data_IF_706923036932
#
_entry.id   IF_706923036932
#
_cell.length_a   1.000
_cell.length_b   1.000
_cell.length_c   1.000
_cell.angle_alpha   90.00
_cell.angle_beta   90.00
_cell.angle_gamma   90.00
#
_symmetry.space_group_name_H-M   'P 1'
#
loop_
_entity.id
_entity.type
_entity.pdbx_description
1 polymer ?
#
# COMPACT_ATOMS: atom_id res chain seq x y z
N UNK A 1 -1.24 14.19 -36.84
CA UNK A 1 -0.77 14.22 -35.93
C UNK A 1 -0.90 16.03 -35.37
N UNK A 2 -1.55 15.85 -34.70
CA UNK A 2 -1.89 15.97 -32.93
C UNK A 2 -0.75 16.07 -31.83
N UNK A 3 -0.40 16.22 -31.18
CA UNK A 3 -1.19 17.35 -30.35
C UNK A 3 -1.32 17.75 -29.55
N UNK A 4 -1.92 18.92 -28.72
CA UNK A 4 -1.93 19.18 -27.59
C UNK A 4 -0.46 19.57 -26.20
N UNK A 5 -1.21 19.90 -24.91
CA UNK A 5 -1.77 21.41 -24.61
C UNK A 5 -1.12 21.61 -23.07
N UNK A 6 -1.43 22.70 -22.64
CA UNK A 6 -1.71 23.58 -21.52
C UNK A 6 -0.36 22.54 -19.78
N UNK A 7 -0.19 24.09 -19.50
CA UNK A 7 -0.94 24.32 -17.92
C UNK A 7 -0.14 24.19 -16.63
N UNK A 8 -0.53 24.84 -15.55
CA UNK A 8 -1.00 24.64 -14.61
C UNK A 8 -0.01 24.33 -12.79
N UNK A 9 0.20 25.91 -12.43
CA UNK A 9 -0.04 26.39 -10.79
C UNK A 9 0.43 25.83 -9.80
N UNK A 10 0.87 26.87 -8.84
CA UNK A 10 0.61 27.31 -7.63
C UNK A 10 2.19 26.37 -6.79
N UNK A 11 1.94 26.25 -5.13
CA UNK A 11 1.25 25.53 -3.79
C UNK A 11 1.31 25.99 -2.59
N UNK A 12 1.11 25.05 -1.20
CA UNK A 12 0.69 25.56 0.08
C UNK A 12 0.95 25.45 1.41
N UNK A 13 0.40 25.75 2.52
CA UNK A 13 0.23 25.35 4.01
C UNK A 13 -0.88 26.65 4.80
N UNK A 14 -1.08 26.04 6.29
CA UNK A 14 -0.85 25.06 6.92
C UNK A 14 -2.04 24.79 8.34
N UNK A 15 -1.95 23.18 8.73
CA UNK A 15 -2.14 23.01 10.52
C UNK A 15 -2.59 23.07 11.66
N UNK A 16 -3.13 23.26 12.59
CA UNK A 16 -3.45 21.86 12.92
C UNK A 16 -3.94 21.31 14.50
N UNK A 17 -4.14 20.50 15.39
CA UNK A 17 -4.64 20.32 16.55
C UNK A 17 -5.69 20.27 17.56
N UNK A 18 -6.46 19.20 18.31
CA UNK A 18 -6.10 18.83 19.84
C UNK A 18 -5.81 17.32 19.44
N UNK A 19 -6.36 16.51 21.24
CA UNK A 19 -6.55 16.46 22.33
C UNK A 19 -6.62 14.66 22.54
N UNK A 20 -6.64 14.32 23.78
CA UNK A 20 -6.79 14.44 25.49
C UNK A 20 -7.11 13.00 25.93
N UNK A 21 -6.36 12.64 27.49
CA UNK A 21 -6.75 11.08 27.81
C UNK A 21 -6.91 11.61 29.33
N UNK A 22 -6.83 9.64 30.14
CA UNK A 22 -7.09 9.48 31.82
C UNK A 22 -6.68 8.58 32.08
N UNK A 23 -5.81 8.37 33.23
CA UNK A 23 -5.49 7.53 34.31
C UNK A 23 -6.28 5.93 34.16
N UNK A 24 -5.18 4.80 34.97
CA UNK A 24 -5.14 4.91 36.74
C UNK A 24 -3.64 3.74 36.44
N UNK A 25 -3.37 2.86 37.38
CA UNK A 25 -2.53 1.92 38.24
C UNK A 25 -2.90 0.83 38.60
N UNK A 26 -1.95 -0.28 37.80
CA UNK A 26 -1.30 -1.54 39.03
C UNK A 26 -1.65 -2.52 38.06
N UNK A 27 -0.20 -3.57 38.19
CA UNK A 27 0.14 -4.27 39.53
C UNK A 27 -0.44 -5.63 39.81
N UNK A 28 -0.23 -6.57 39.84
CA UNK A 28 1.68 -7.13 39.71
C UNK A 28 1.33 -8.51 39.37
N UNK A 29 2.60 -8.69 38.44
CA UNK A 29 3.13 -10.41 38.03
C UNK A 29 2.67 -11.40 38.60
N UNK A 30 2.48 -12.85 38.08
CA UNK A 30 2.87 -14.40 38.68
C UNK A 30 3.09 -14.99 37.63
N UNK A 31 3.96 -16.15 37.45
CA UNK A 31 4.68 -16.80 36.54
C UNK A 31 4.25 -18.28 35.92
N UNK A 32 4.54 -18.35 34.91
CA UNK A 32 4.78 -19.63 34.13
C UNK A 32 4.17 -21.06 34.80
N UNK A 33 3.28 -21.87 34.45
CA UNK A 33 3.62 -23.48 33.84
C UNK A 33 2.45 -23.78 32.88
N UNK A 34 2.70 -24.88 31.99
CA UNK A 34 2.01 -25.18 30.91
C UNK A 34 0.78 -26.05 31.10
N UNK A 35 0.19 -26.16 30.64
CA UNK A 35 -0.77 -27.48 30.37
C UNK A 35 -1.47 -27.90 29.12
N UNK A 36 -2.24 -29.01 29.02
CA UNK A 36 -2.69 -29.36 27.75
C UNK A 36 -3.53 -29.16 26.98
N UNK A 37 -3.80 -29.59 25.69
CA UNK A 37 -4.34 -28.67 24.46
C UNK A 37 -5.79 -29.23 24.60
N UNK A 38 -6.88 -28.86 25.46
CA UNK A 38 -8.15 -28.63 25.45
C UNK A 38 -9.24 -27.11 26.08
N UNK A 39 -8.02 -26.06 25.89
CA UNK A 39 -9.11 -24.68 25.69
C UNK A 39 -8.37 -23.89 24.66
N UNK A 40 -9.40 -23.96 23.88
CA UNK A 40 -9.92 -22.92 22.49
C UNK A 40 -11.33 -22.72 22.61
N UNK A 41 -12.15 -22.88 23.66
CA UNK A 41 -13.34 -22.21 23.54
C UNK A 41 -13.71 -20.99 24.73
N UNK A 42 -14.32 -20.30 24.57
CA UNK A 42 -15.12 -19.06 25.65
C UNK A 42 -14.32 -18.44 26.39
N UNK A 43 -13.71 -17.31 25.58
CA UNK A 43 -13.01 -16.15 26.09
C UNK A 43 -13.77 -14.92 25.44
N UNK A 44 -14.31 -14.93 24.73
CA UNK A 44 -14.90 -12.90 23.89
C UNK A 44 -16.31 -12.66 24.12
N UNK A 45 -16.38 -12.44 25.29
CA UNK A 45 -18.12 -11.95 25.30
C UNK A 45 -17.58 -10.29 25.93
N UNK A 46 -18.65 -9.37 25.22
CA UNK A 46 -18.72 -7.89 25.81
C UNK A 46 -17.93 -7.31 24.83
N UNK A 47 -18.36 -7.14 23.58
CA UNK A 47 -19.59 -6.25 23.24
C UNK A 47 -20.23 -6.16 21.45
N UNK A 48 -21.08 -7.23 21.83
CA UNK A 48 -21.95 -7.50 20.49
C UNK A 48 -23.55 -6.81 21.25
N UNK A 49 -23.96 -5.83 21.22
CA UNK A 49 -25.12 -5.79 21.62
C UNK A 49 -25.95 -6.59 19.75
N UNK A 50 -27.29 -7.11 20.34
CA UNK A 50 -27.40 -7.88 19.32
C UNK A 50 -28.41 -7.44 18.45
N UNK A 51 -27.76 -7.51 16.94
CA UNK A 51 -28.46 -7.49 15.96
C UNK A 51 -28.99 -8.85 15.73
N UNK A 52 -30.70 -9.03 15.67
CA UNK A 52 -31.11 -9.47 15.44
C UNK A 52 -31.44 -9.88 13.53
N UNK A 53 -30.41 -10.67 13.20
CA UNK A 53 -30.53 -10.98 11.48
C UNK A 53 -31.18 -11.89 11.40
N UNK A 54 -32.52 -11.07 10.72
CA UNK A 54 -33.83 -11.44 10.51
C UNK A 54 -33.14 -12.21 8.50
N UNK A 55 -34.02 -12.96 8.13
CA UNK A 55 -33.82 -13.80 7.25
C UNK A 55 -34.39 -12.87 5.96
N UNK A 56 -34.81 -11.39 5.77
CA UNK A 56 -34.98 -10.49 5.25
C UNK A 56 -33.33 -10.35 4.82
N UNK A 57 -32.67 -9.82 6.02
CA UNK A 57 -31.70 -8.94 5.70
C UNK A 57 -30.27 -9.81 5.09
N UNK A 58 -30.54 -11.40 4.85
CA UNK A 58 -29.34 -12.43 4.25
C UNK A 58 -29.81 -12.23 2.67
N UNK A 59 -31.09 -11.89 2.60
CA UNK A 59 -32.27 -12.11 1.10
C UNK A 59 -32.12 -10.59 0.42
N UNK A 60 -31.22 -9.77 1.21
CA UNK A 60 -31.24 -8.51 0.74
C UNK A 60 -29.53 -8.36 1.09
N UNK A 61 -29.00 -8.69 1.74
CA UNK A 61 -27.43 -8.29 1.43
C UNK A 61 -26.47 -9.63 -0.23
N UNK A 62 -27.35 -10.45 -0.12
CA UNK A 62 -26.94 -11.52 -1.34
C UNK A 62 -27.36 -10.41 -2.72
N UNK A 63 -28.58 -10.04 -2.72
CA UNK A 63 -29.29 -9.08 -3.43
C UNK A 63 -28.07 -7.46 -3.93
N UNK A 64 -27.48 -7.27 -3.29
CA UNK A 64 -26.08 -6.31 -2.84
C UNK A 64 -25.25 -6.92 -3.68
N UNK A 65 -24.76 -8.10 -3.94
CA UNK A 65 -23.53 -8.35 -4.35
C UNK A 65 -24.00 -9.38 -5.87
N UNK A 66 -25.02 -9.80 -5.82
CA UNK A 66 -25.77 -10.33 -6.85
C UNK A 66 -26.01 -9.56 -8.29
N UNK A 67 -26.67 -8.07 -7.55
CA UNK A 67 -26.99 -6.97 -8.87
C UNK A 67 -25.79 -6.48 -9.67
N UNK A 68 -26.14 -6.88 -11.60
CA UNK A 68 -25.29 -6.38 -12.27
C UNK A 68 -24.27 -6.89 -12.54
N UNK A 69 -23.90 -8.24 -12.44
CA UNK A 69 -22.76 -9.05 -13.02
C UNK A 69 -23.60 -10.40 -14.12
N UNK A 70 -23.52 -9.79 -15.25
CA UNK A 70 -24.04 -10.91 -16.25
C UNK A 70 -23.79 -12.31 -16.76
N UNK A 71 -22.42 -12.43 -16.89
CA UNK A 71 -21.35 -13.70 -17.66
C UNK A 71 -20.58 -13.87 -16.60
N UNK A 72 -20.70 -14.88 -15.98
CA UNK A 72 -19.21 -16.04 -15.16
C UNK A 72 -18.67 -16.48 -16.32
N UNK A 73 -17.32 -16.82 -15.73
CA UNK A 73 -16.49 -17.80 -16.47
C UNK A 73 -15.45 -18.46 -15.55
N UNK A 74 -15.07 -20.33 -14.94
CA UNK A 74 -14.33 -20.30 -14.67
C UNK A 74 -13.44 -20.91 -15.67
N UNK A 75 -12.17 -20.73 -15.49
CA UNK A 75 -10.95 -21.10 -16.35
C UNK A 75 -9.96 -21.84 -15.69
N UNK A 76 -9.55 -22.98 -15.87
CA UNK A 76 -8.63 -24.19 -15.13
C UNK A 76 -7.45 -24.96 -16.03
N UNK A 77 -6.60 -24.72 -15.29
CA UNK A 77 -4.85 -25.15 -16.38
C UNK A 77 -4.03 -26.19 -15.31
N UNK A 78 -3.27 -26.77 -15.70
CA UNK A 78 -1.69 -27.07 -15.44
C UNK A 78 -0.78 -26.33 -15.88
N UNK A 79 0.19 -26.30 -15.04
CA UNK A 79 1.42 -25.56 -15.23
C UNK A 79 2.70 -26.68 -15.54
N UNK A 80 2.80 -26.07 -17.08
CA UNK A 80 3.75 -27.17 -17.64
C UNK A 80 5.11 -26.78 -18.21
N UNK A 81 4.89 -25.46 -18.32
CA UNK A 81 6.60 -24.76 -18.97
C UNK A 81 6.62 -22.81 -17.62
N UNK A 82 6.57 -22.14 -18.42
CA UNK A 82 6.13 -21.02 -18.00
C UNK A 82 4.79 -20.05 -17.11
N UNK A 83 4.45 -19.99 -16.28
CA UNK A 83 3.26 -19.22 -15.96
C UNK A 83 2.25 -18.49 -17.05
N UNK A 84 2.85 -17.69 -17.45
CA UNK A 84 2.06 -16.89 -18.53
C UNK A 84 1.53 -17.60 -19.76
N UNK A 85 2.47 -18.99 -20.16
CA UNK A 85 2.07 -19.41 -21.33
C UNK A 85 0.99 -20.38 -20.99
N UNK A 86 0.82 -21.05 -19.88
CA UNK A 86 0.11 -22.02 -19.48
C UNK A 86 -1.28 -21.16 -19.21
N UNK A 87 -1.36 -19.66 -18.63
CA UNK A 87 -2.68 -19.04 -18.93
C UNK A 87 -3.16 -18.74 -20.28
N UNK A 88 -1.89 -18.81 -21.20
CA UNK A 88 -2.57 -18.67 -22.51
C UNK A 88 -3.16 -19.87 -23.29
N UNK A 89 -2.27 -21.31 -22.62
CA UNK A 89 -3.04 -22.41 -23.46
C UNK A 89 -4.56 -22.64 -22.45
N UNK A 90 -4.73 -22.08 -21.55
CA UNK A 90 -5.54 -22.38 -20.63
C UNK A 90 -6.92 -21.47 -21.20
N UNK A 91 -6.53 -20.69 -22.36
CA UNK A 91 -7.26 -19.71 -23.39
C UNK A 91 -7.85 -18.15 -22.61
N UNK A 92 -6.96 -17.20 -21.81
CA UNK A 92 -6.87 -16.01 -21.28
C UNK A 92 -6.36 -15.34 -22.20
N UNK A 93 -7.01 -14.25 -22.61
CA UNK A 93 -6.79 -13.08 -23.35
C UNK A 93 -5.18 -12.53 -22.42
N UNK A 94 -4.61 -11.82 -23.60
CA UNK A 94 -3.82 -10.98 -22.94
C UNK A 94 -3.93 -9.80 -22.10
N UNK A 95 -5.18 -9.31 -22.08
CA UNK A 95 -6.02 -8.14 -21.46
C UNK A 95 -6.08 -8.69 -19.78
N UNK A 96 -7.05 -10.26 -19.81
CA UNK A 96 -7.38 -10.82 -18.62
C UNK A 96 -6.01 -11.36 -17.83
N UNK A 97 -4.68 -11.65 -18.54
CA UNK A 97 -3.35 -12.52 -18.15
C UNK A 97 -2.87 -10.65 -17.30
N UNK A 98 -2.67 -9.90 -18.20
CA UNK A 98 -1.99 -8.51 -17.62
C UNK A 98 -2.97 -8.01 -16.57
N UNK A 99 -3.78 -8.22 -16.48
CA UNK A 99 -4.77 -7.98 -15.37
C UNK A 99 -4.55 -9.24 -14.09
N UNK A 100 -4.54 -10.35 -14.42
CA UNK A 100 -4.04 -11.28 -13.15
C UNK A 100 -2.71 -10.68 -12.22
N UNK A 101 -1.42 -10.66 -13.59
CA UNK A 101 -0.35 -9.98 -13.03
C UNK A 101 -0.64 -9.03 -12.04
N UNK A 102 -1.39 -7.71 -13.09
CA UNK A 102 -1.29 -6.16 -11.79
C UNK A 102 -1.76 -6.57 -10.52
N UNK A 103 -3.02 -7.82 -10.20
CA UNK A 103 -3.22 -8.20 -9.04
C UNK A 103 -2.51 -8.42 -7.93
N UNK A 104 -1.64 -9.86 -8.76
CA UNK A 104 -0.84 -10.76 -7.27
C UNK A 104 0.45 -10.47 -7.26
N UNK A 105 1.13 -9.37 -8.23
CA UNK A 105 2.60 -9.00 -8.42
C UNK A 105 2.97 -8.90 -7.24
N UNK A 106 2.62 -8.52 -5.68
CA UNK A 106 3.25 -7.77 -4.84
C UNK A 106 3.52 -8.45 -3.57
N UNK A 107 2.52 -9.86 -4.35
CA UNK A 107 2.22 -10.72 -2.89
C UNK A 107 2.57 -12.50 -3.00
N UNK A 108 2.88 -12.52 -4.57
CA UNK A 108 3.05 -13.52 -5.44
C UNK A 108 4.39 -13.47 -5.91
N UNK A 109 5.05 -13.98 -5.38
CA UNK A 109 6.39 -14.50 -6.41
C UNK A 109 6.48 -15.57 -7.28
N UNK A 110 5.93 -15.07 -8.46
CA UNK A 110 5.59 -16.26 -9.52
C UNK A 110 7.40 -17.16 -10.00
N UNK A 111 8.10 -16.22 -9.34
CA UNK A 111 9.52 -17.07 -10.16
C UNK A 111 10.11 -18.13 -8.96
N UNK A 112 10.19 -17.99 -7.85
CA UNK A 112 10.44 -18.40 -6.78
C UNK A 112 8.96 -19.60 -6.24
N UNK A 113 7.76 -19.16 -6.71
CA UNK A 113 6.89 -20.01 -6.38
C UNK A 113 6.54 -21.21 -7.28
N UNK A 114 6.73 -20.48 -8.46
CA UNK A 114 5.59 -21.23 -9.29
C UNK A 114 6.20 -23.06 -9.64
N UNK A 115 5.66 -24.06 -10.27
CA UNK A 115 5.95 -24.94 -10.37
C UNK A 115 5.44 -26.25 -11.68
N UNK A 116 6.34 -26.71 -12.23
CA UNK A 116 5.34 -27.50 -13.25
C UNK A 116 4.28 -28.51 -12.31
N UNK A 117 3.66 -29.05 -13.09
CA UNK A 117 2.60 -29.88 -12.20
C UNK A 117 1.65 -28.89 -11.46
N UNK A 118 1.90 -28.24 -10.52
CA UNK A 118 1.17 -27.40 -9.92
C UNK A 118 -0.22 -26.80 -10.93
N UNK A 119 -1.87 -26.68 -10.30
CA UNK A 119 -2.68 -26.57 -10.84
C UNK A 119 -3.15 -24.99 -10.34
N UNK A 120 -3.79 -24.50 -11.35
CA UNK A 120 -4.75 -23.17 -10.93
C UNK A 120 -5.95 -23.15 -11.59
N UNK A 121 -6.76 -22.36 -10.87
CA UNK A 121 -8.32 -21.73 -11.59
C UNK A 121 -8.79 -20.71 -11.51
N UNK A 122 -9.72 -19.99 -12.47
CA UNK A 122 -9.97 -18.61 -12.05
C UNK A 122 -11.29 -18.36 -12.62
N UNK A 123 -11.65 -17.15 -11.86
CA UNK A 123 -13.14 -16.97 -12.62
C UNK A 123 -13.43 -15.70 -12.89
N UNK A 124 -13.50 -15.20 -14.38
CA UNK A 124 -13.72 -13.79 -14.97
C UNK A 124 -15.48 -13.98 -14.89
N UNK A 125 -15.56 -12.42 -14.69
CA UNK A 125 -16.74 -11.63 -14.19
C UNK A 125 -17.42 -10.77 -15.47
N UNK A 126 -18.16 -10.56 -15.26
CA UNK A 126 -18.32 -9.21 -16.70
C UNK A 126 -19.28 -8.09 -16.31
N UNK A 127 -18.65 -6.83 -16.39
CA UNK A 127 -19.58 -5.84 -15.65
C UNK A 127 -20.29 -5.21 -16.78
N UNK A 128 -21.44 -4.07 -16.07
CA UNK A 128 -22.38 -3.34 -17.31
C UNK A 128 -22.12 -2.79 -17.88
N UNK A 129 -20.77 -2.60 -18.50
CA UNK A 129 -20.03 -2.01 -19.20
C UNK A 129 -19.62 -3.12 -20.40
N UNK A 130 -19.95 -4.65 -20.27
CA UNK A 130 -19.39 -5.64 -20.89
C UNK A 130 -17.76 -6.01 -20.67
N UNK A 131 -17.45 -4.82 -19.94
CA UNK A 131 -16.07 -5.28 -19.74
C UNK A 131 -15.58 -6.77 -18.76
N UNK A 132 -14.62 -7.52 -19.34
CA UNK A 132 -14.34 -8.79 -18.45
C UNK A 132 -13.40 -8.42 -17.42
N UNK A 133 -13.36 -9.03 -16.48
CA UNK A 133 -12.54 -8.79 -15.26
C UNK A 133 -12.18 -10.27 -14.47
N UNK A 134 -10.89 -10.44 -13.73
CA UNK A 134 -10.88 -11.65 -12.75
C UNK A 134 -11.12 -10.98 -11.64
N UNK A 135 -12.57 -11.94 -10.99
CA UNK A 135 -13.02 -11.86 -10.11
C UNK A 135 -12.57 -12.65 -8.77
N UNK A 136 -11.81 -13.80 -9.05
CA UNK A 136 -11.04 -14.42 -7.95
C UNK A 136 -10.23 -15.49 -8.66
N UNK A 137 -9.05 -15.66 -8.12
CA UNK A 137 -7.61 -16.51 -8.86
C UNK A 137 -7.20 -17.54 -7.87
N UNK A 138 -7.15 -18.66 -7.31
CA UNK A 138 -6.73 -19.97 -6.72
C UNK A 138 -5.56 -20.52 -7.58
N UNK A 139 -4.23 -20.59 -6.96
CA UNK A 139 -3.47 -21.45 -7.36
C UNK A 139 -3.15 -22.60 -6.46
N UNK A 140 -2.99 -23.76 -6.82
CA UNK A 140 -2.43 -25.10 -6.17
C UNK A 140 -1.09 -25.58 -6.61
N UNK A 141 -0.21 -25.09 -5.63
CA UNK A 141 1.27 -24.88 -6.04
C UNK A 141 1.78 -26.14 -4.39
N UNK A 142 2.35 -27.03 -5.37
CA UNK A 142 3.46 -27.98 -4.37
C UNK A 142 4.91 -26.96 -3.62
N UNK A 143 4.91 -25.62 -3.66
CA UNK A 143 5.17 -24.68 -2.50
C UNK A 143 4.52 -24.34 -1.80
N UNK A 144 3.24 -23.74 -2.09
CA UNK A 144 2.07 -22.92 -1.75
C UNK A 144 1.19 -23.13 -2.35
N UNK A 145 0.29 -22.68 -1.69
CA UNK A 145 -0.83 -22.28 -2.33
C UNK A 145 -1.42 -20.75 -2.21
N UNK A 146 -2.18 -20.17 -3.08
CA UNK A 146 -2.16 -18.84 -3.08
C UNK A 146 -3.96 -18.64 -3.83
N UNK A 147 -4.70 -17.78 -3.10
CA UNK A 147 -5.73 -17.31 -3.39
C UNK A 147 -5.78 -15.61 -3.44
N UNK A 148 -6.74 -15.16 -4.65
CA UNK A 148 -7.46 -13.39 -4.59
C UNK A 148 -8.93 -13.93 -4.42
N UNK A 149 -8.97 -12.74 -4.45
CA UNK A 149 -10.44 -12.16 -4.50
C UNK A 149 -10.58 -10.41 -5.01
N UNK A 150 -11.09 -10.48 -6.27
CA UNK A 150 -10.97 -8.85 -6.58
C UNK A 150 -12.61 -8.27 -6.43
N UNK A 151 -12.81 -7.03 -5.98
CA UNK A 151 -13.93 -6.28 -5.59
C UNK A 151 -14.62 -5.62 -6.43
N UNK A 152 -14.28 -6.27 -8.41
CA UNK A 152 -14.37 -5.38 -9.54
C UNK A 152 -13.74 -4.19 -9.59
N UNK A 153 -13.45 -3.52 -8.88
CA UNK A 153 -12.74 -1.59 -8.41
C UNK A 153 -11.02 -2.32 -8.79
N UNK A 154 -10.37 -3.46 -8.88
CA UNK A 154 -9.09 -3.84 -9.51
C UNK A 154 -8.25 -3.62 -7.85
N UNK A 155 -9.15 -4.41 -6.45
CA UNK A 155 -8.55 -4.52 -4.81
C UNK A 155 -8.91 -5.86 -5.08
N UNK A 156 -7.47 -6.39 -5.07
CA UNK A 156 -7.27 -7.75 -4.42
C UNK A 156 -7.36 -7.91 -3.16
N UNK A 157 -7.83 -8.44 -2.62
CA UNK A 157 -8.02 -9.49 -0.89
C UNK A 157 -7.43 -10.64 -0.99
N UNK A 158 -7.38 -11.13 -0.04
CA UNK A 158 -6.95 -12.42 0.60
C UNK A 158 -8.13 -13.49 0.86
N UNK A 159 -8.19 -14.21 1.02
CA UNK A 159 -9.10 -15.48 2.04
C UNK A 159 -9.71 -15.28 3.57
N UNK A 160 -9.32 -14.23 3.98
CA UNK A 160 -9.54 -13.76 5.18
C UNK A 160 -10.01 -12.21 5.14
N UNK A 161 -9.88 -11.54 4.09
CA UNK A 161 -10.50 -10.74 3.70
C UNK A 161 -9.64 -9.25 4.02
N UNK A 162 -8.42 -9.38 4.04
CA UNK A 162 -7.62 -8.21 4.23
C UNK A 162 -7.41 -7.68 2.64
N UNK A 163 -7.61 -6.99 2.50
CA UNK A 163 -6.89 -6.04 1.10
C UNK A 163 -5.49 -6.57 0.96
N UNK A 164 -5.38 -6.68 -0.36
CA UNK A 164 -3.37 -7.12 -0.99
C UNK A 164 -3.32 -5.31 -1.17
N UNK A 165 -2.98 -4.83 -0.48
CA UNK A 165 -2.31 -3.65 -0.82
C UNK A 165 -1.06 -3.98 -0.88
N UNK A 166 -0.96 -3.62 -2.49
CA UNK A 166 0.85 -3.54 -2.69
C UNK A 166 1.71 -3.11 -1.60
N UNK A 167 2.67 -3.73 -0.60
CA UNK A 167 3.26 -3.16 0.55
C UNK A 167 3.73 -2.08 0.23
N UNK A 168 3.15 -0.80 1.61
CA UNK A 168 3.34 0.29 1.23
C UNK A 168 4.55 0.93 0.36
N UNK A 169 4.33 1.14 -0.72
CA UNK A 169 5.65 1.43 -1.40
C UNK A 169 6.49 2.34 -1.13
N UNK A 170 6.18 3.53 -0.53
CA UNK A 170 7.02 4.42 0.56
C UNK A 170 6.77 3.81 1.67
N UNK A 171 7.83 3.64 2.85
CA UNK A 171 7.64 3.14 4.16
C UNK A 171 7.90 5.00 4.75
N UNK A 172 7.47 5.17 6.13
CA UNK A 172 8.00 6.42 7.00
C UNK A 172 9.57 6.57 6.73
N UNK A 173 9.83 8.08 6.94
CA UNK A 173 11.27 8.25 6.76
C UNK A 173 12.21 8.54 7.85
N UNK A 174 11.43 8.20 9.33
CA UNK A 174 11.76 8.22 10.53
C UNK A 174 11.75 6.92 11.23
N UNK A 175 12.71 7.04 12.15
CA UNK A 175 12.21 5.77 13.40
C UNK A 175 11.13 5.64 13.91
N UNK A 176 10.18 6.61 14.22
CA UNK A 176 9.13 7.09 15.05
C UNK A 176 8.55 8.19 14.35
N UNK A 177 7.03 8.19 14.60
CA UNK A 177 6.12 9.70 14.30
C UNK A 177 7.01 10.82 14.75
N UNK A 178 7.47 12.02 14.48
CA UNK A 178 7.25 13.19 15.20
C UNK A 178 5.90 14.14 14.71
N UNK A 179 6.62 15.30 14.98
CA UNK A 179 5.67 16.51 14.83
C UNK A 179 5.71 17.10 13.59
N UNK A 180 4.98 17.10 12.69
CA UNK A 180 4.97 17.92 11.28
C UNK A 180 5.04 19.28 11.55
N UNK A 181 5.98 19.96 11.44
CA UNK A 181 5.95 21.79 11.36
C UNK A 181 5.31 22.57 10.30
N UNK A 182 5.35 21.83 9.06
CA UNK A 182 4.95 22.36 8.14
C UNK A 182 4.28 21.11 6.84
N UNK A 183 2.65 20.94 6.66
CA UNK A 183 2.54 19.19 5.92
C UNK A 183 2.90 20.01 4.44
N UNK A 184 2.53 19.57 3.56
CA UNK A 184 2.36 19.81 1.71
C UNK A 184 0.95 20.50 1.46
N UNK A 185 0.63 21.46 0.57
CA UNK A 185 -0.26 21.13 -0.91
C UNK A 185 0.08 22.24 -2.24
N UNK A 186 -0.56 23.27 -3.04
CA UNK A 186 -1.82 24.14 -2.97
C UNK A 186 -2.00 25.34 -2.93
N UNK A 187 -1.90 26.24 -1.68
CA UNK A 187 -1.86 27.77 -1.71
C UNK A 187 -1.15 28.53 -0.12
N UNK A 188 0.01 28.97 -0.36
CA UNK A 188 0.57 29.19 0.81
C UNK A 188 1.01 30.80 1.36
N UNK A 189 0.00 31.40 2.25
CA UNK A 189 0.68 32.63 2.41
C UNK A 189 1.98 33.07 3.26
N UNK A 190 2.92 33.13 2.25
CA UNK A 190 4.23 33.36 3.11
C UNK A 190 4.27 34.76 4.44
N UNK A 191 4.96 34.34 5.54
CA UNK A 191 4.18 35.43 6.56
C UNK A 191 4.91 36.67 6.31
N UNK A 192 5.84 36.88 6.15
CA UNK A 192 6.80 38.00 6.24
C UNK A 192 6.56 39.07 4.79
N UNK A 193 6.20 38.30 3.79
CA UNK A 193 5.64 38.84 2.49
C UNK A 193 4.28 38.94 2.20
N UNK A 194 3.32 38.25 2.26
CA UNK A 194 2.30 37.83 2.12
C UNK A 194 1.67 37.17 0.48
N UNK A 195 3.15 37.10 -0.17
CA UNK A 195 2.91 36.31 -1.66
C UNK A 195 3.02 34.88 -1.24
N UNK A 196 1.82 34.44 -2.19
CA UNK A 196 1.81 32.46 -2.73
C UNK A 196 2.91 31.94 -2.45
N UNK A 197 3.60 31.43 -1.61
CA UNK A 197 5.02 30.76 -2.26
C UNK A 197 4.68 29.11 -2.07
N UNK A 198 5.07 28.18 -2.41
CA UNK A 198 4.77 26.66 -2.59
C UNK A 198 5.55 25.89 -1.51
N UNK A 199 5.14 25.21 -0.68
CA UNK A 199 5.89 24.34 -0.01
C UNK A 199 5.61 22.91 -0.41
N UNK A 200 6.81 22.33 -0.79
CA UNK A 200 6.59 21.12 -2.16
C UNK A 200 7.17 19.88 -1.21
N UNK A 201 7.36 19.62 0.08
CA UNK A 201 7.49 18.29 1.18
C UNK A 201 6.82 19.12 1.98
N UNK A 202 7.07 17.96 2.96
CA UNK A 202 6.29 18.22 4.51
C UNK A 202 7.89 18.15 5.34
N UNK A 203 7.57 18.94 6.02
CA UNK A 203 8.74 19.46 7.72
C UNK A 203 8.46 18.44 8.72
N UNK A 204 9.05 17.45 8.76
CA UNK A 204 9.17 16.78 10.43
C UNK A 204 10.28 17.09 11.39
N UNK A 205 9.59 18.53 12.24
CA UNK A 205 10.51 18.69 13.42
C UNK A 205 11.40 17.85 14.17
N UNK A 206 12.39 17.62 13.94
CA UNK A 206 13.55 16.36 14.66
C UNK A 206 15.07 17.14 15.33
N UNK A 207 15.28 16.53 15.83
CA UNK A 207 16.48 16.94 16.48
C UNK A 207 17.35 16.73 15.48
N UNK A 208 18.57 17.80 15.34
CA UNK A 208 19.76 17.27 14.65
C UNK A 208 20.87 16.09 14.67
N UNK A 209 20.81 15.15 13.62
CA UNK A 209 21.50 13.68 13.84
C UNK A 209 20.56 13.25 14.05
N UNK A 210 19.35 12.84 13.69
CA UNK A 210 18.34 12.00 13.72
C UNK A 210 18.46 11.44 12.64
N UNK A 211 18.62 9.74 12.47
CA UNK A 211 18.40 8.57 11.51
C UNK A 211 18.14 9.49 10.14
N UNK A 212 17.92 9.33 9.15
CA UNK A 212 17.18 9.48 7.87
C UNK A 212 17.11 8.33 7.02
N UNK A 213 15.58 7.60 6.56
CA UNK A 213 15.86 6.40 6.01
C UNK A 213 15.35 6.66 4.21
N UNK A 214 15.50 5.64 3.50
CA UNK A 214 14.72 6.09 2.24
C UNK A 214 13.78 5.17 2.22
N UNK A 215 12.67 6.22 1.77
CA UNK A 215 11.17 5.68 1.97
C UNK A 215 11.08 4.59 1.01
N UNK A 216 11.82 4.38 -0.31
CA UNK A 216 11.77 3.07 -1.39
C UNK A 216 12.70 2.66 -2.13
N UNK A 217 12.63 1.72 -2.57
CA UNK A 217 13.93 1.33 -3.09
C UNK A 217 14.34 2.50 -4.25
N UNK A 218 15.34 2.30 -4.87
CA UNK A 218 15.93 3.60 -5.90
C UNK A 218 17.51 3.50 -5.79
N UNK A 219 18.04 4.58 -6.50
CA UNK A 219 19.54 5.34 -7.03
C UNK A 219 19.35 6.82 -6.58
N UNK A 220 20.53 6.92 -6.20
CA UNK A 220 21.14 7.73 -5.67
C UNK A 220 21.50 9.06 -6.87
N UNK A 221 20.16 9.91 -6.84
CA UNK A 221 20.87 10.50 -8.84
C UNK A 221 21.36 12.14 -7.88
N UNK A 222 21.03 12.49 -6.63
CA UNK A 222 21.74 13.98 -6.42
C UNK A 222 22.03 13.34 -4.83
N UNK A 223 23.60 13.91 -4.20
CA UNK A 223 23.86 14.00 -2.67
C UNK A 223 24.23 15.22 -3.20
N UNK A 224 24.25 16.68 -2.25
CA UNK A 224 25.20 17.54 -2.75
C UNK A 224 24.75 18.08 -1.44
N UNK A 225 25.70 19.34 -1.65
CA UNK A 225 25.28 21.02 -0.90
C UNK A 225 24.94 21.90 -1.47
N UNK A 226 23.49 22.85 -1.32
CA UNK A 226 23.49 24.21 -1.95
C UNK A 226 23.30 25.30 -0.52
N UNK A 227 22.95 26.53 -0.81
CA UNK A 227 23.00 27.39 -0.13
C UNK A 227 21.15 27.65 0.76
N UNK A 228 20.42 26.82 -0.26
CA UNK A 228 18.81 26.89 0.39
C UNK A 228 18.94 25.59 0.89
N UNK A 229 19.27 24.55 0.28
CA UNK A 229 18.50 23.30 0.58
C UNK A 229 19.37 22.70 1.62
N UNK A 230 20.66 23.29 1.97
CA UNK A 230 21.54 22.56 2.76
C UNK A 230 22.15 21.65 2.22
N UNK A 231 22.46 20.30 2.98
CA UNK A 231 22.65 19.15 2.50
C UNK A 231 21.71 18.04 2.35
N UNK A 232 21.79 18.05 0.85
CA UNK A 232 19.99 17.58 0.53
C UNK A 232 20.46 16.51 -0.46
N UNK A 233 19.55 15.19 -0.28
CA UNK A 233 19.86 13.53 -1.30
C UNK A 233 18.71 13.96 -2.00
N UNK A 234 18.67 13.74 -3.34
CA UNK A 234 17.36 13.04 -4.28
C UNK A 234 17.78 11.35 -4.23
N UNK A 235 16.02 10.72 -5.11
CA UNK A 235 16.75 9.50 -5.00
C UNK A 235 15.41 9.28 -5.98
N UNK A 236 16.10 8.53 -7.50
CA UNK A 236 14.65 8.05 -7.73
C UNK A 236 14.66 6.58 -7.86
N UNK A 237 13.02 6.37 -7.52
CA UNK A 237 13.05 4.86 -7.25
C UNK A 237 12.60 4.01 -8.31
N UNK A 238 12.32 2.90 -8.30
CA UNK A 238 11.96 2.12 -9.31
C UNK A 238 10.97 2.38 -10.54
N UNK A 239 9.69 2.97 -9.59
CA UNK A 239 8.66 3.50 -10.39
C UNK A 239 8.66 4.52 -10.62
N UNK A 240 9.74 4.88 -10.90
CA UNK A 240 9.71 5.99 -11.56
C UNK A 240 10.02 7.49 -10.86
N UNK A 241 9.19 7.59 -9.35
CA UNK A 241 9.19 8.71 -8.36
C UNK A 241 10.62 9.29 -8.14
N UNK A 242 10.23 10.58 -7.37
CA UNK A 242 11.95 11.03 -6.94
C UNK A 242 11.25 11.86 -5.73
N UNK A 243 11.68 11.14 -4.71
CA UNK A 243 12.22 11.69 -3.39
C UNK A 243 13.42 12.68 -3.34
N UNK A 244 13.03 13.88 -2.42
CA UNK A 244 14.29 14.65 -2.05
C UNK A 244 13.60 14.75 -0.20
N UNK A 245 15.30 14.67 0.05
CA UNK A 245 16.10 14.94 1.91
C UNK A 245 16.47 16.19 1.94
N UNK A 246 15.99 17.13 2.68
CA UNK A 246 16.92 18.59 2.36
C UNK A 246 17.24 18.87 3.76
N UNK A 247 17.97 19.87 4.52
CA UNK A 247 18.68 20.51 5.12
C UNK A 247 19.14 19.60 6.34
N UNK A 248 19.98 18.06 5.70
CA UNK A 248 20.86 17.37 6.51
C UNK A 248 22.06 18.01 7.34
N UNK A 249 22.10 17.35 8.11
CA UNK A 249 23.72 17.27 9.00
C UNK A 249 24.93 16.70 8.00
N UNK A 250 24.17 15.62 7.83
CA UNK A 250 25.39 14.50 6.92
C UNK A 250 24.36 13.83 5.83
N UNK A 251 25.29 13.43 4.64
CA UNK A 251 24.64 12.08 3.86
C UNK A 251 25.61 11.39 3.92
N UNK A 252 24.99 9.91 4.31
CA UNK A 252 25.83 8.64 4.51
C UNK A 252 25.76 8.54 2.78
N UNK A 253 25.42 8.58 1.97
CA UNK A 253 25.60 7.88 0.29
C UNK A 253 26.06 9.10 -0.63
N UNK A 254 26.37 8.43 -1.44
CA UNK A 254 26.68 9.37 -2.74
C UNK A 254 26.04 9.09 -3.99
N UNK A 255 26.28 9.94 -5.01
CA UNK A 255 25.60 10.19 -6.57
C UNK A 255 25.61 8.78 -7.23
N UNK A 256 24.42 7.88 -7.51
CA UNK A 256 25.35 6.66 -8.02
C UNK A 256 24.58 4.99 -7.81
N UNK A 257 24.85 5.52 -5.74
CA UNK A 257 24.09 4.19 -5.13
C UNK A 257 23.20 3.74 -5.41
N UNK A 258 23.23 2.26 -5.40
CA UNK A 258 21.57 1.96 -4.82
C UNK A 258 20.98 1.92 -3.16
N UNK A 259 20.32 2.16 -3.05
CA UNK A 259 19.48 1.73 -1.82
C UNK A 259 18.04 1.57 -1.53
N UNK A 260 17.77 0.35 -0.71
CA UNK A 260 16.64 -0.19 -0.72
C UNK A 260 15.84 0.37 0.79
N UNK A 261 14.51 0.05 0.36
CA UNK A 261 13.28 0.65 1.74
C UNK A 261 13.55 0.33 3.00
N UNK A 262 13.57 1.67 4.00
CA UNK A 262 14.36 1.46 5.28
C UNK A 262 15.89 1.49 5.57
N UNK A 263 16.53 1.58 4.24
CA UNK A 263 17.92 1.87 4.49
C UNK A 263 18.58 3.26 5.10
N UNK A 264 19.64 3.42 5.72
CA UNK A 264 19.73 4.59 6.65
C UNK A 264 20.35 5.84 5.40
N UNK A 265 20.46 6.71 4.67
CA UNK A 265 20.63 7.28 3.80
C UNK A 265 21.59 8.90 4.12
N UNK A 266 21.41 8.93 5.60
CA UNK A 266 21.76 10.19 6.23
C UNK A 266 21.49 10.62 7.72
N UNK A 267 21.86 12.00 8.10
CA UNK A 267 20.78 12.59 9.23
C UNK A 267 20.18 13.77 9.31
N UNK A 268 19.51 13.92 10.35
CA UNK A 268 18.50 15.33 10.28
C UNK A 268 19.82 16.55 10.50
N UNK A 269 19.07 17.75 10.38
CA UNK A 269 20.02 18.82 10.62
C UNK A 269 19.31 20.17 10.83
N UNK A 270 20.26 21.40 10.34
CA UNK A 270 19.96 22.61 10.21
C UNK A 270 20.46 23.40 9.08
N UNK A 271 20.63 23.11 8.17
CA UNK A 271 21.95 23.76 6.90
C UNK A 271 21.00 23.88 6.16
N UNK A 272 21.41 25.10 5.10
CA UNK A 272 21.09 25.83 4.33
C UNK A 272 19.84 26.74 4.37
N UNK A 273 18.78 26.92 3.94
CA UNK A 273 17.48 28.43 4.62
C UNK A 273 16.33 28.00 5.25
N UNK A 274 16.85 27.43 6.82
CA UNK A 274 15.98 27.16 8.02
C UNK A 274 15.60 27.80 8.84
N UNK A 275 14.14 27.77 9.51
CA UNK A 275 14.02 28.24 10.65
C UNK A 275 14.43 27.68 12.40
N UNK A 276 15.09 26.51 12.08
CA UNK A 276 15.15 25.56 12.82
C UNK A 276 15.62 24.41 13.02
N UNK A 277 15.62 23.10 13.27
CA UNK A 277 15.90 21.54 12.96
C UNK A 277 15.03 20.91 12.29
N UNK A 278 15.10 20.43 11.26
CA UNK A 278 14.11 19.56 11.32
C UNK A 278 14.41 18.72 9.68
N UNK A 279 13.78 17.57 9.28
CA UNK A 279 13.55 16.88 7.89
C UNK A 279 12.56 17.73 6.43
N UNK A 280 13.11 18.33 5.94
CA UNK A 280 12.18 18.60 4.68
C UNK A 280 12.02 17.37 3.63
N UNK A 281 11.05 16.79 3.44
CA UNK A 281 10.75 15.83 2.41
C UNK A 281 9.77 16.12 1.06
N UNK A 282 10.25 16.16 -0.05
CA UNK A 282 9.33 15.99 -0.71
C UNK A 282 9.45 14.76 -2.10
N UNK A 283 8.42 14.64 -1.91
CA UNK A 283 7.70 13.47 -3.27
C UNK A 283 7.10 14.30 -4.49
N UNK A 284 7.50 13.34 -5.76
CA UNK A 284 6.92 13.80 -6.77
C UNK A 284 6.76 12.13 -7.36
N UNK A 285 5.30 12.31 -7.95
CA UNK A 285 4.87 11.28 -8.27
C UNK A 285 4.66 11.86 -10.13
N UNK A 286 4.59 10.97 -11.29
CA UNK A 286 4.65 11.01 -12.71
C UNK A 286 4.95 12.99 -12.74
N UNK A 287 5.80 13.44 -12.05
CA UNK A 287 6.43 14.84 -12.24
C UNK A 287 5.81 15.74 -11.20
N UNK A 288 4.68 15.64 -10.71
CA UNK A 288 3.84 16.77 -9.92
C UNK A 288 4.07 16.13 -8.54
N UNK A 289 4.44 16.98 -7.74
CA UNK A 289 4.54 17.15 -6.32
C UNK A 289 3.21 16.63 -5.00
N UNK A 290 3.78 16.12 -4.01
CA UNK A 290 1.91 15.08 -3.58
C UNK A 290 2.27 15.53 -2.33
N UNK A 291 1.26 15.20 -1.61
CA UNK A 291 1.39 15.36 0.33
C UNK A 291 1.34 13.87 0.53
N UNK A 292 3.16 14.06 0.44
CA UNK A 292 3.90 12.70 1.04
C UNK A 292 3.15 11.87 2.28
N UNK A 293 2.84 12.99 3.48
CA UNK A 293 1.94 12.78 4.78
C UNK A 293 0.73 12.12 4.70
N UNK A 294 0.22 12.89 3.74
CA UNK A 294 -1.41 12.25 3.23
C UNK A 294 -1.57 11.09 2.44
N UNK A 295 -0.43 10.85 1.52
CA UNK A 295 -0.13 9.83 1.02
C UNK A 295 0.25 8.53 1.23
N UNK A 296 0.79 8.86 2.01
CA UNK A 296 1.42 7.11 2.84
C UNK A 296 0.05 7.08 4.10
N UNK A 297 -0.71 7.84 4.69
CA UNK A 297 -1.89 7.44 5.34
C UNK A 297 -2.98 7.13 4.57
N UNK A 298 -3.04 7.68 3.73
CA UNK A 298 -4.45 7.06 2.30
C UNK A 298 -3.81 5.62 2.16
N UNK A 299 -2.65 4.81 2.28
CA UNK A 299 -2.47 3.39 1.51
C UNK A 299 -1.82 3.06 3.20
N UNK A 300 -2.18 2.83 4.41
CA UNK A 300 -1.81 1.92 5.18
C UNK A 300 -2.53 0.58 4.79
N UNK A 301 -1.85 -0.25 5.76
CA UNK A 301 -2.32 -1.83 6.03
C UNK A 301 -3.85 -1.59 6.06
N UNK A 302 -4.45 -2.39 5.35
CA UNK A 302 -6.12 -1.94 5.20
C UNK A 302 -7.07 -2.89 6.42
N UNK A 303 -8.15 -2.24 6.77
CA UNK A 303 -9.08 -3.40 7.38
C UNK A 303 -9.78 -3.99 6.85
N UNK A 304 -9.83 -5.30 8.01
CA UNK A 304 -10.54 -6.48 7.00
C UNK A 304 -12.11 -6.10 6.61
N UNK A 305 -11.80 -6.61 5.69
CA UNK A 305 -13.81 -6.56 4.61
C UNK A 305 -14.64 -7.69 4.87
N UNK A 306 -15.40 -7.89 5.82
CA UNK A 306 -16.06 -8.64 6.00
C UNK A 306 -16.73 -9.03 5.50
N UNK A 307 -17.45 -8.67 3.84
CA UNK A 307 -18.26 -8.86 2.86
C UNK A 307 -16.97 -9.67 1.92
N UNK A 308 -15.84 -8.83 1.94
CA UNK A 308 -14.50 -9.88 0.78
C UNK A 308 -14.03 -11.11 1.22
N UNK A 309 -14.16 -11.28 2.65
CA UNK A 309 -13.78 -12.49 3.41
C UNK A 309 -14.98 -13.50 3.19
N UNK A 310 -16.70 -13.04 3.18
CA UNK A 310 -17.42 -14.14 2.91
C UNK A 310 -17.48 -14.39 1.27
N UNK A 311 -17.11 -13.62 0.37
CA UNK A 311 -16.82 -13.68 -0.97
C UNK A 311 -16.04 -14.73 -0.78
N UNK A 312 -14.49 -14.58 -0.60
CA UNK A 312 -13.43 -14.89 -0.48
C UNK A 312 -13.53 -16.70 0.04
N UNK A 313 -14.35 -16.83 0.94
CA UNK A 313 -14.42 -18.58 1.03
C UNK A 313 -15.17 -18.90 0.18
N UNK A 314 -16.41 -18.34 -0.16
CA UNK A 314 -17.08 -19.15 -1.15
C UNK A 314 -16.76 -19.13 -2.63
N UNK A 315 -15.65 -18.07 -3.28
CA UNK A 315 -15.16 -18.35 -4.57
C UNK A 315 -14.22 -19.46 -4.70
N UNK A 316 -13.04 -19.15 -3.37
CA UNK A 316 -11.94 -20.01 -2.93
C UNK A 316 -12.53 -21.72 -2.66
N UNK A 317 -13.80 -22.59 -2.07
CA UNK A 317 -14.22 -23.36 -2.20
C UNK A 317 -14.65 -23.44 -3.56
N UNK A 318 -15.46 -22.77 -4.02
CA UNK A 318 -15.76 -23.24 -5.85
C UNK A 318 -14.39 -23.16 -6.66
N UNK A 319 -13.22 -22.67 -6.59
CA UNK A 319 -12.39 -22.89 -7.40
C UNK A 319 -11.42 -24.12 -7.06
N UNK A 320 -11.21 -24.33 -5.81
CA UNK A 320 -10.93 -25.44 -5.09
C UNK A 320 -11.37 -27.08 -5.74
N UNK A 321 -12.60 -26.71 -5.93
CA UNK A 321 -13.07 -28.07 -6.60
C UNK A 321 -13.22 -28.06 -7.98
N UNK A 322 -13.23 -27.39 -8.67
CA UNK A 322 -12.89 -27.50 -10.26
C UNK A 322 -11.51 -27.80 -10.33
N UNK A 323 -10.74 -27.93 -9.44
CA UNK A 323 -9.50 -28.68 -9.79
C UNK A 323 -9.45 -30.09 -9.19
N UNK A 324 -10.08 -30.86 -8.98
CA UNK A 324 -9.66 -32.01 -8.26
C UNK A 324 -10.50 -32.93 -9.17
#
# INVERSE_FOLDING_TARGET
MTSLILSSRNHNLALPLITIALTIIAGVSFSHYLLTPEEQSEVISHSYQGVLFDKEANNSIEKTYDSHFQRTKITTGVINYAFVTSLINAGLSQQEIKSLIKLIESEFDIIGSVRKGDKFSLKTRTNSYNEKYISSFYYSGSKKDFFIINDGKNNAYDEYGDRLTRKPYYSFPLAKEYKISSGFSLKRKHPITGLNTPHLGTDYAVPVGTPIYSIADGVIVKSRYNRFAGNYINIRHTNGSISRYLHLSRSSVRKGDNVVKGQEIGRSGNTGRTTGPHLHLELFVDGAPVDYARYIKSNQAPSLNIQMMLAAKTERAELIKELL
#
